data_IF_498466474090
#
_entry.id   IF_498466474090
#
_cell.length_a   1.000
_cell.length_b   1.000
_cell.length_c   1.000
_cell.angle_alpha   90.00
_cell.angle_beta   90.00
_cell.angle_gamma   90.00
#
_symmetry.space_group_name_H-M   'P 1'
#
loop_
_entity.id
_entity.type
_entity.pdbx_description
1 polymer ?
#
# COMPACT_ATOMS: atom_id res chain seq x y z
N UNK A 1 -0.45 13.40 22.51
CA UNK A 1 0.05 12.41 21.29
C UNK A 1 0.30 12.92 20.29
N UNK A 2 1.45 13.06 19.25
CA UNK A 2 1.49 13.44 18.18
C UNK A 2 1.12 12.62 17.22
N UNK A 3 -0.36 13.10 16.43
CA UNK A 3 -0.38 12.08 15.64
C UNK A 3 0.45 12.28 13.85
N UNK A 4 1.29 11.55 14.07
CA UNK A 4 2.73 12.19 13.33
C UNK A 4 3.17 10.85 12.68
N UNK A 5 2.29 10.81 11.24
CA UNK A 5 3.51 9.21 10.90
C UNK A 5 5.02 9.55 10.67
N UNK A 6 5.50 8.45 11.65
CA UNK A 6 7.05 8.06 11.80
C UNK A 6 7.52 8.72 10.06
N UNK A 7 9.13 9.73 10.39
CA UNK A 7 10.05 9.79 9.19
C UNK A 7 10.49 8.70 8.96
N UNK A 8 10.39 7.67 8.06
CA UNK A 8 10.99 6.87 7.32
C UNK A 8 11.00 6.17 5.78
N UNK A 9 11.60 5.09 5.65
CA UNK A 9 11.77 5.32 4.28
C UNK A 9 11.30 3.78 4.02
N UNK A 10 10.67 3.70 3.24
CA UNK A 10 9.92 2.22 2.64
C UNK A 10 11.00 1.50 1.77
N UNK A 11 11.25 0.25 1.44
CA UNK A 11 12.38 0.02 0.74
C UNK A 11 10.95 -1.13 0.01
N UNK A 12 10.43 -0.45 -1.53
CA UNK A 12 9.27 -1.39 -2.12
C UNK A 12 9.52 -1.68 -3.23
N UNK A 13 9.10 -3.02 -3.99
CA UNK A 13 8.85 -3.26 -5.40
C UNK A 13 8.14 -2.96 -5.82
N UNK A 14 8.81 -2.63 -7.05
CA UNK A 14 7.99 -1.67 -8.16
C UNK A 14 8.01 -2.60 -9.97
N UNK A 15 7.18 -2.79 -10.31
CA UNK A 15 7.24 -3.58 -11.36
C UNK A 15 8.00 -2.69 -12.58
N UNK A 16 8.86 -2.86 -13.27
CA UNK A 16 9.70 -2.12 -14.45
C UNK A 16 9.70 -3.38 -15.64
N UNK A 17 9.02 -2.61 -16.75
CA UNK A 17 9.36 -3.66 -18.05
C UNK A 17 10.69 -3.68 -18.47
N UNK A 18 11.58 -2.43 -18.34
CA UNK A 18 13.11 -2.28 -18.77
C UNK A 18 13.92 -3.62 -17.94
N UNK A 19 13.51 -4.33 -16.99
CA UNK A 19 13.96 -5.24 -16.21
C UNK A 19 14.22 -6.60 -17.17
N UNK A 20 14.63 -7.17 -17.48
CA UNK A 20 15.19 -8.49 -18.37
C UNK A 20 14.77 -9.68 -16.85
N UNK A 21 14.02 -10.52 -17.72
CA UNK A 21 14.01 -12.01 -16.58
C UNK A 21 12.32 -12.36 -15.73
N UNK A 22 12.61 -13.53 -15.52
CA UNK A 22 11.14 -13.69 -14.82
C UNK A 22 11.02 -13.02 -13.98
N UNK A 23 11.65 -11.67 -13.23
CA UNK A 23 11.06 -10.95 -11.72
C UNK A 23 11.09 -9.71 -12.80
N UNK A 24 10.77 -9.26 -12.65
CA UNK A 24 10.97 -7.96 -13.67
C UNK A 24 10.03 -6.16 -13.23
N UNK A 25 10.79 -6.93 -11.55
CA UNK A 25 10.71 -5.78 -9.82
C UNK A 25 11.80 -5.36 -10.07
N UNK A 26 12.04 -3.77 -9.68
CA UNK A 26 13.37 -2.82 -9.24
C UNK A 26 12.70 -2.43 -7.77
N UNK A 27 13.79 -2.65 -6.94
CA UNK A 27 13.75 -1.79 -5.38
C UNK A 27 13.52 -0.12 -5.92
N UNK A 28 12.72 0.24 -4.98
CA UNK A 28 12.61 1.69 -5.03
C UNK A 28 12.50 2.19 -3.56
N UNK A 29 13.34 3.21 -2.98
CA UNK A 29 13.10 4.09 -1.74
C UNK A 29 11.77 4.94 -1.78
N UNK A 30 10.82 4.87 -0.88
CA UNK A 30 9.78 5.40 -0.99
C UNK A 30 9.78 6.05 0.58
N UNK A 31 9.86 7.54 0.46
CA UNK A 31 9.77 7.89 1.97
C UNK A 31 8.12 8.10 2.56
N UNK A 32 7.99 8.02 4.19
CA UNK A 32 6.50 8.21 4.45
C UNK A 32 5.91 9.95 4.11
N UNK A 33 6.35 10.76 3.59
CA UNK A 33 5.84 12.05 3.26
C UNK A 33 6.00 12.21 1.73
N UNK A 34 6.23 11.27 1.20
CA UNK A 34 5.79 10.96 -0.53
C UNK A 34 4.42 10.12 -0.14
N UNK A 35 3.79 9.63 0.61
CA UNK A 35 3.01 8.26 0.78
C UNK A 35 1.75 9.07 1.62
N UNK A 36 1.96 9.74 2.83
CA UNK A 36 1.08 10.24 3.78
C UNK A 36 0.72 11.75 3.93
N UNK A 37 1.69 12.60 3.64
CA UNK A 37 2.04 14.42 3.29
C UNK A 37 0.41 14.26 2.72
N UNK A 38 -0.28 15.10 3.01
CA UNK A 38 -1.25 16.30 3.08
C UNK A 38 -2.53 15.30 2.49
N UNK A 39 -2.66 13.98 2.71
CA UNK A 39 -3.76 12.99 2.28
C UNK A 39 -4.52 12.55 3.41
N UNK A 40 -5.68 11.78 3.72
CA UNK A 40 -6.26 10.80 3.75
C UNK A 40 -6.28 9.60 3.65
N UNK A 41 -5.46 8.63 4.21
CA UNK A 41 -5.26 7.62 3.85
C UNK A 41 -5.55 6.18 4.46
N UNK A 42 -6.39 5.32 4.46
CA UNK A 42 -6.32 4.43 4.59
C UNK A 42 -5.68 3.27 4.81
N UNK A 43 -4.74 2.61 5.57
CA UNK A 43 -3.99 1.88 6.09
C UNK A 43 -4.11 0.20 6.40
N UNK A 44 -3.91 -0.66 5.92
CA UNK A 44 -4.54 -2.05 6.29
C UNK A 44 -3.31 -3.09 6.12
N UNK A 45 -2.88 -3.98 7.27
CA UNK A 45 -1.53 -4.91 7.26
C UNK A 45 -2.35 -6.08 7.56
N UNK A 46 -1.54 -7.40 6.94
CA UNK A 46 -2.15 -8.49 6.20
C UNK A 46 -0.94 -9.40 7.11
N UNK A 47 -1.20 -10.63 7.66
CA UNK A 47 -0.06 -11.53 7.95
C UNK A 47 1.09 -11.95 6.49
N UNK A 48 0.33 -12.25 5.56
CA UNK A 48 1.03 -12.91 4.51
C UNK A 48 0.49 -12.86 3.52
N UNK A 49 0.84 -12.97 2.43
CA UNK A 49 0.33 -12.83 0.85
C UNK A 49 0.16 -14.22 0.84
N UNK A 50 -0.51 -14.87 0.18
CA UNK A 50 -1.21 -16.37 -0.24
C UNK A 50 -2.29 -16.82 1.00
N UNK A 51 -2.24 -16.49 2.63
CA UNK A 51 -2.59 -17.05 3.61
C UNK A 51 -3.99 -16.68 3.43
N UNK A 52 -5.31 -18.00 3.77
CA UNK A 52 -6.59 -17.93 3.55
C UNK A 52 -7.20 -16.75 3.59
N UNK A 53 -7.67 -16.41 5.01
CA UNK A 53 -8.35 -15.17 4.76
C UNK A 53 -7.57 -13.83 4.55
N UNK A 54 -6.67 -13.93 4.44
CA UNK A 54 -5.89 -12.40 3.88
C UNK A 54 -6.21 -12.33 2.07
N UNK A 55 -6.25 -13.42 1.78
CA UNK A 55 -6.67 -13.30 0.06
C UNK A 55 -8.02 -14.08 -0.11
N UNK A 56 -8.70 -14.08 0.91
CA UNK A 56 -10.35 -14.27 0.25
C UNK A 56 -11.03 -13.37 0.75
N UNK A 57 -10.97 -12.57 1.94
CA UNK A 57 -11.82 -11.86 2.75
C UNK A 57 -10.79 -10.47 2.92
N UNK A 58 -9.74 -10.28 3.38
CA UNK A 58 -9.44 -9.31 4.25
C UNK A 58 -9.03 -8.26 2.88
N UNK A 59 -7.88 -8.54 1.51
CA UNK A 59 -8.13 -7.48 1.47
C UNK A 59 -9.20 -7.26 0.17
N UNK A 60 -10.07 -8.33 -0.44
CA UNK A 60 -11.08 -8.44 -1.04
C UNK A 60 -11.84 -7.01 -0.58
N UNK A 61 -12.12 -7.05 0.88
CA UNK A 61 -13.07 -6.47 1.31
C UNK A 61 -12.92 -4.74 1.44
N UNK A 62 -11.55 -4.57 1.79
CA UNK A 62 -11.09 -3.12 1.12
C UNK A 62 -11.91 -2.29 -0.05
N UNK A 63 -11.03 -3.90 -1.08
CA UNK A 63 -11.45 -2.95 -2.95
C UNK A 63 -12.62 -3.23 -2.91
N UNK A 64 -13.72 -3.82 -2.60
CA UNK A 64 -15.08 -3.63 -2.74
C UNK A 64 -15.51 -2.01 -1.67
N UNK A 65 -15.08 -2.08 -0.89
CA UNK A 65 -15.29 -0.41 -0.61
C UNK A 65 -14.75 0.08 -0.99
N UNK A 66 -13.97 0.39 -2.11
CA UNK A 66 -12.86 1.55 -2.39
C UNK A 66 -13.58 2.34 -2.71
N UNK A 67 -14.86 2.46 -3.83
CA UNK A 67 -15.45 3.63 -4.00
C UNK A 67 -15.87 4.65 -2.56
N UNK A 68 -16.80 3.70 -1.60
CA UNK A 68 -17.10 4.45 -0.54
C UNK A 68 -16.23 5.22 0.53
N UNK A 69 -15.01 4.59 0.23
CA UNK A 69 -13.59 5.24 1.15
C UNK A 69 -13.55 6.63 -0.16
N UNK A 70 -13.30 7.01 -1.05
CA UNK A 70 -12.95 7.34 -2.05
C UNK A 70 -14.45 8.64 -2.09
N UNK A 71 -15.74 8.21 -1.42
CA UNK A 71 -16.62 9.23 -1.07
C UNK A 71 -16.51 9.78 -0.31
N UNK A 72 -16.05 9.34 0.85
CA UNK A 72 -15.89 9.43 2.03
C UNK A 72 -14.44 10.81 2.39
N UNK A 73 -13.57 11.03 1.44
CA UNK A 73 -12.79 11.91 1.02
C UNK A 73 -11.71 11.26 1.45
N UNK A 74 -11.05 9.62 0.94
CA UNK A 74 -9.81 9.07 1.08
C UNK A 74 -9.36 9.38 0.17
N UNK A 75 -7.95 9.45 -0.01
CA UNK A 75 -7.16 10.21 -1.35
C UNK A 75 -5.93 8.48 -1.75
#
# INVERSE_FOLDING_TARGET
MTHQVPRVTFKTRVRDESVEGSNPFRWQDVTSDEIFAGKKIVVFALPGAFTPTCSSTHLPGYEALYNEFKEAGVD
#
